data_IF_250558885344
#
_entry.id   IF_250558885344
#
_cell.length_a   1.000
_cell.length_b   1.000
_cell.length_c   1.000
_cell.angle_alpha   90.00
_cell.angle_beta   90.00
_cell.angle_gamma   90.00
#
_symmetry.space_group_name_H-M   'P 1'
#
loop_
_entity.id
_entity.type
_entity.pdbx_description
1 polymer ?
#
# COMPACT_ATOMS: atom_id res chain seq x y z
N UNK A 1 -4.16 -21.79 -4.67
CA UNK A 1 -5.20 -21.57 -4.09
C UNK A 1 -5.47 -20.25 -5.17
N UNK A 2 -6.57 -20.67 -5.70
CA UNK A 2 -7.51 -19.46 -6.59
C UNK A 2 -7.76 -18.18 -5.70
N UNK A 3 -7.76 -16.93 -6.74
CA UNK A 3 -7.98 -15.38 -6.00
C UNK A 3 -9.70 -15.67 -5.88
N UNK A 4 -10.23 -14.98 -4.64
CA UNK A 4 -11.48 -14.76 -4.41
C UNK A 4 -11.81 -13.78 -4.63
N UNK A 5 -12.61 -13.27 -5.46
CA UNK A 5 -13.37 -12.08 -6.01
C UNK A 5 -15.01 -12.00 -4.81
N UNK A 6 -15.45 -10.90 -4.54
CA UNK A 6 -16.31 -10.30 -4.28
C UNK A 6 -17.48 -9.44 -4.93
N UNK A 7 -18.65 -9.84 -5.48
CA UNK A 7 -18.93 -8.92 -6.48
C UNK A 7 -20.46 -8.72 -5.70
N UNK A 8 -20.26 -7.12 -5.52
CA UNK A 8 -21.73 -6.41 -4.75
C UNK A 8 -22.26 -5.57 -5.62
N UNK A 9 -23.42 -5.93 -6.16
CA UNK A 9 -24.50 -4.97 -6.93
C UNK A 9 -25.79 -5.70 -6.73
N UNK A 10 -27.05 -4.66 -6.85
CA UNK A 10 -28.32 -4.97 -6.68
C UNK A 10 -28.78 -5.04 -7.80
N UNK A 11 -28.70 -5.45 -9.09
CA UNK A 11 -28.93 -6.08 -10.21
C UNK A 11 -28.42 -7.72 -10.47
N UNK A 12 -29.34 -8.14 -10.11
CA UNK A 12 -29.15 -10.16 -10.20
C UNK A 12 -28.53 -10.15 -11.63
N UNK A 13 -28.42 -10.13 -12.59
CA UNK A 13 -28.62 -10.15 -13.88
C UNK A 13 -27.74 -9.52 -14.04
N UNK A 14 -26.71 -9.00 -13.50
CA UNK A 14 -25.14 -8.16 -13.37
C UNK A 14 -24.44 -9.16 -12.25
N UNK A 15 -24.91 -9.55 -11.31
CA UNK A 15 -23.99 -10.98 -10.53
C UNK A 15 -24.14 -12.22 -11.44
N UNK A 16 -25.20 -12.42 -11.89
CA UNK A 16 -24.81 -14.00 -12.36
C UNK A 16 -24.14 -13.82 -13.81
N UNK A 17 -23.87 -12.72 -14.57
CA UNK A 17 -23.50 -12.23 -15.80
C UNK A 17 -21.93 -12.14 -15.53
N UNK A 18 -21.44 -11.23 -14.88
CA UNK A 18 -20.13 -11.09 -14.13
C UNK A 18 -18.92 -12.79 -13.60
N UNK A 19 -20.35 -12.97 -12.37
CA UNK A 19 -20.00 -13.98 -12.22
C UNK A 19 -19.51 -15.08 -12.73
N UNK A 20 -20.49 -15.48 -13.83
CA UNK A 20 -19.75 -16.69 -14.87
C UNK A 20 -18.81 -16.64 -15.74
N UNK A 21 -18.44 -15.51 -16.11
CA UNK A 21 -17.33 -15.26 -16.93
C UNK A 21 -16.08 -14.83 -15.68
N UNK A 22 -16.11 -14.70 -14.77
CA UNK A 22 -14.87 -14.68 -13.72
C UNK A 22 -14.60 -15.99 -13.04
N UNK A 23 -15.55 -17.02 -12.94
CA UNK A 23 -15.83 -18.63 -12.67
C UNK A 23 -14.52 -19.59 -13.45
N UNK A 24 -15.30 -18.84 -15.29
CA UNK A 24 -15.03 -19.41 -15.85
C UNK A 24 -13.24 -18.75 -16.21
N UNK A 25 -12.76 -17.57 -15.69
CA UNK A 25 -11.55 -17.61 -15.71
C UNK A 25 -10.51 -18.08 -14.52
N UNK A 26 -11.13 -19.11 -13.46
CA UNK A 26 -10.53 -19.31 -12.63
C UNK A 26 -10.49 -19.06 -11.07
N UNK A 27 -11.45 -17.95 -10.79
CA UNK A 27 -11.88 -17.16 -9.84
C UNK A 27 -12.67 -17.66 -9.02
N UNK A 28 -12.63 -17.66 -7.54
CA UNK A 28 -13.58 -18.22 -6.63
C UNK A 28 -14.70 -16.76 -6.71
N UNK A 29 -15.88 -16.92 -7.21
CA UNK A 29 -16.49 -15.44 -7.04
C UNK A 29 -17.53 -15.71 -6.01
N UNK A 30 -17.82 -14.70 -5.11
CA UNK A 30 -19.16 -14.77 -4.01
C UNK A 30 -19.64 -13.10 -4.56
N UNK A 31 -20.71 -13.31 -4.25
CA UNK A 31 -21.89 -12.19 -4.67
C UNK A 31 -22.69 -11.67 -3.11
N UNK A 32 -23.42 -10.52 -3.34
CA UNK A 32 -24.17 -10.04 -2.56
C UNK A 32 -24.85 -9.06 -3.33
N UNK A 33 -26.29 -8.83 -3.10
CA UNK A 33 -27.13 -7.68 -3.43
C UNK A 33 -27.24 -6.30 -2.78
N UNK A 34 -26.42 -6.23 -1.89
CA UNK A 34 -26.38 -4.78 -1.25
C UNK A 34 -24.96 -4.76 -0.11
N UNK A 35 -24.47 -3.49 0.54
CA UNK A 35 -23.49 -3.25 0.31
C UNK A 35 -22.87 -3.84 2.46
N UNK A 36 -24.34 -3.99 3.00
CA UNK A 36 -24.92 -4.42 4.45
C UNK A 36 -24.49 -5.85 3.99
N UNK A 37 -24.53 -6.63 3.62
CA UNK A 37 -24.40 -8.08 3.36
C UNK A 37 -23.45 -8.16 2.22
N UNK A 38 -22.66 -7.70 1.63
CA UNK A 38 -21.20 -7.27 1.17
C UNK A 38 -20.66 -7.79 1.93
N UNK A 39 -20.10 -6.63 3.10
CA UNK A 39 -19.50 -6.03 4.27
C UNK A 39 -19.39 -7.81 5.22
N UNK A 40 -20.55 -8.49 5.32
CA UNK A 40 -20.67 -9.72 6.12
C UNK A 40 -19.84 -11.04 5.07
N UNK A 41 -20.14 -10.78 3.94
CA UNK A 41 -19.38 -11.71 2.68
C UNK A 41 -17.96 -11.65 2.64
N UNK A 42 -17.51 -10.18 3.16
CA UNK A 42 -16.50 -9.77 2.99
C UNK A 42 -15.57 -10.40 4.23
N UNK A 43 -15.84 -10.33 5.64
CA UNK A 43 -15.41 -11.00 6.82
C UNK A 43 -15.44 -12.42 6.51
N UNK A 44 -16.26 -12.79 6.07
CA UNK A 44 -16.40 -14.39 5.80
C UNK A 44 -15.17 -14.82 5.16
N UNK A 45 -15.52 -14.84 3.40
CA UNK A 45 -14.82 -15.01 2.33
C UNK A 45 -13.37 -14.33 2.14
N UNK A 46 -12.90 -13.55 2.88
CA UNK A 46 -11.74 -12.68 2.88
C UNK A 46 -11.39 -12.18 1.51
N UNK A 47 -12.25 -11.68 0.37
CA UNK A 47 -11.74 -11.66 -0.54
C UNK A 47 -10.34 -11.14 -1.30
N UNK A 48 -9.87 -11.14 -2.02
CA UNK A 48 -8.36 -10.11 -2.36
C UNK A 48 -9.18 -9.03 -3.37
N UNK A 49 -10.12 -9.27 -3.86
CA UNK A 49 -10.91 -7.95 -5.05
C UNK A 49 -12.50 -7.90 -4.58
N UNK A 50 -12.59 -6.55 -4.22
CA UNK A 50 -14.21 -6.36 -4.45
C UNK A 50 -14.37 -5.16 -5.69
N UNK A 51 -15.39 -5.64 -6.35
CA UNK A 51 -15.81 -5.12 -7.26
C UNK A 51 -17.83 -4.81 -6.78
N UNK A 52 -17.88 -3.46 -6.55
CA UNK A 52 -18.86 -2.86 -5.82
C UNK A 52 -19.45 -1.79 -6.81
N UNK A 53 -20.84 -2.46 -6.97
CA UNK A 53 -21.73 -0.94 -7.22
C UNK A 53 -21.56 0.42 -6.58
N UNK A 54 -21.75 1.21 -7.39
CA UNK A 54 -21.64 2.62 -6.81
C UNK A 54 -23.12 2.95 -5.55
N UNK A 55 -24.29 2.77 -6.91
CA UNK A 55 -25.46 2.91 -6.45
C UNK A 55 -26.36 1.49 -6.21
N UNK A 56 -26.59 1.50 -4.68
CA UNK A 56 -27.46 0.53 -4.21
C UNK A 56 -28.61 1.08 -3.11
N UNK A 57 -29.36 -0.15 -2.73
CA UNK A 57 -30.24 0.42 -2.05
C UNK A 57 -29.84 -0.06 -0.61
N UNK A 58 -30.30 0.65 0.53
CA UNK A 58 -29.99 0.05 1.78
C UNK A 58 -28.73 0.91 2.37
N UNK A 59 -27.38 0.60 1.66
CA UNK A 59 -26.34 0.95 1.71
C UNK A 59 -25.32 0.96 0.46
N UNK A 60 -25.36 2.30 0.45
CA UNK A 60 -24.73 2.64 -1.12
C UNK A 60 -23.30 1.98 -1.23
N UNK A 61 -22.54 1.95 -2.33
CA UNK A 61 -21.11 1.86 -2.70
C UNK A 61 -20.30 2.75 -2.09
N UNK A 62 -20.86 3.90 -1.93
CA UNK A 62 -19.63 4.82 -1.10
C UNK A 62 -19.65 4.46 0.78
N UNK A 63 -20.70 4.43 1.52
CA UNK A 63 -20.68 3.99 2.43
C UNK A 63 -20.09 2.50 2.53
N UNK A 64 -20.45 1.62 1.68
CA UNK A 64 -19.51 0.39 1.58
C UNK A 64 -18.15 0.14 1.58
N UNK A 65 -17.72 1.24 0.30
CA UNK A 65 -16.17 1.34 1.16
C UNK A 65 -15.30 2.00 1.98
N UNK A 66 -16.04 2.87 2.52
CA UNK A 66 -15.74 3.66 3.50
C UNK A 66 -15.94 2.58 4.93
N UNK A 67 -16.80 1.74 5.26
CA UNK A 67 -16.75 0.53 5.87
C UNK A 67 -15.99 -0.39 6.05
N UNK A 68 -15.96 -0.88 4.44
CA UNK A 68 -14.42 -1.55 4.39
C UNK A 68 -12.75 -1.17 4.63
N UNK A 69 -12.80 0.18 4.22
CA UNK A 69 -11.62 0.68 4.77
C UNK A 69 -11.55 1.37 6.28
N UNK A 70 -12.67 1.17 6.84
CA UNK A 70 -12.63 1.17 8.50
C UNK A 70 -12.50 0.16 9.43
N UNK A 71 -12.32 -1.09 8.60
CA UNK A 71 -12.16 -2.30 9.39
C UNK A 71 -11.24 -2.85 9.18
N UNK A 72 -10.50 -3.11 9.93
CA UNK A 72 -9.26 -3.71 10.32
C UNK A 72 -8.91 -4.98 9.70
N UNK A 73 -10.05 -5.91 9.59
CA UNK A 73 -10.37 -7.17 8.88
C UNK A 73 -9.80 -6.92 7.22
N UNK A 74 -10.24 -6.02 6.70
CA UNK A 74 -10.63 -5.30 5.63
C UNK A 74 -9.88 -4.41 4.64
N UNK A 75 -9.24 -3.80 5.65
CA UNK A 75 -8.32 -2.34 5.38
C UNK A 75 -7.82 -2.13 3.75
N UNK A 76 -7.04 -3.31 3.66
CA UNK A 76 -6.39 -3.64 2.94
C UNK A 76 -7.06 -4.76 1.27
N UNK A 77 -8.10 -4.68 1.56
CA UNK A 77 -8.83 -5.70 0.41
C UNK A 77 -8.98 -4.58 -1.04
N UNK A 78 -8.59 -4.81 -2.05
CA UNK A 78 -8.54 -3.96 -3.32
C UNK A 78 -9.96 -3.81 -3.12
N UNK A 79 -10.34 -2.82 -3.73
CA UNK A 79 -12.11 -2.06 -4.29
C UNK A 79 -12.02 -1.32 -5.65
N UNK A 80 -12.93 -1.80 -6.10
CA UNK A 80 -12.98 -1.61 -7.76
C UNK A 80 -14.19 -0.92 -7.75
N UNK A 81 -14.83 -0.04 -8.05
CA UNK A 81 -16.27 0.34 -8.08
C UNK A 81 -16.69 -0.01 -9.92
N UNK A 82 -17.81 -0.52 -9.66
CA UNK A 82 -18.99 -0.69 -10.74
C UNK A 82 -19.37 0.88 -11.24
N UNK A 83 -19.54 1.72 -11.82
CA UNK A 83 -20.16 2.87 -11.82
C UNK A 83 -20.90 3.35 -13.63
N UNK A 84 -22.41 3.44 -13.21
CA UNK A 84 -22.99 3.71 -14.71
C UNK A 84 -22.22 5.35 -14.54
N UNK A 85 -21.51 5.49 -16.48
CA UNK A 85 -21.00 6.49 -16.55
C UNK A 85 -21.54 7.94 -15.79
N UNK A 86 -20.74 8.39 -14.89
CA UNK A 86 -21.01 9.71 -13.46
C UNK A 86 -20.14 10.90 -13.96
N UNK A 87 -20.71 12.05 -13.19
CA UNK A 87 -19.64 13.39 -13.39
C UNK A 87 -18.38 13.08 -12.78
N UNK A 88 -16.94 13.87 -13.13
CA UNK A 88 -16.00 14.16 -12.69
C UNK A 88 -16.04 13.92 -10.84
N UNK A 89 -17.48 14.09 -10.56
CA UNK A 89 -17.11 14.39 -9.17
C UNK A 89 -17.97 13.24 -8.55
N UNK A 90 -18.69 12.50 -8.94
CA UNK A 90 -18.81 10.89 -8.56
C UNK A 90 -17.62 9.70 -8.45
N UNK A 91 -16.76 10.23 -9.29
CA UNK A 91 -15.70 9.35 -9.43
C UNK A 91 -14.70 9.98 -8.18
N UNK A 92 -14.31 11.00 -8.26
CA UNK A 92 -13.43 11.74 -7.02
C UNK A 92 -14.21 11.79 -5.57
N UNK A 93 -15.44 10.94 -5.21
CA UNK A 93 -16.40 11.14 -3.81
C UNK A 93 -15.70 9.64 -3.95
N UNK A 94 -15.66 8.48 -4.89
CA UNK A 94 -15.36 7.38 -5.01
C UNK A 94 -13.51 7.22 -4.46
N UNK A 95 -13.13 7.62 -4.84
CA UNK A 95 -11.54 8.18 -4.93
C UNK A 95 -11.36 8.50 -3.49
N UNK A 96 -11.91 9.25 -3.09
CA UNK A 96 -12.15 9.89 -1.50
C UNK A 96 -12.37 9.10 -0.27
N UNK A 97 -13.43 8.18 -1.23
CA UNK A 97 -13.68 6.58 0.34
C UNK A 97 -12.85 5.49 0.27
N UNK A 98 -11.74 5.86 -0.96
CA UNK A 98 -10.57 5.08 -0.70
C UNK A 98 -10.67 3.64 -1.39
N UNK A 99 -11.42 3.68 -3.09
CA UNK A 99 -11.45 3.20 -4.03
C UNK A 99 -10.27 2.90 -4.63
N UNK A 100 -9.94 1.59 -5.09
CA UNK A 100 -8.49 1.21 -5.86
C UNK A 100 -8.48 1.83 -7.42
N UNK A 101 -9.75 1.32 -8.12
CA UNK A 101 -10.06 1.72 -9.34
C UNK A 101 -11.82 1.55 -9.79
N UNK A 102 -11.53 2.09 -10.87
CA UNK A 102 -13.32 1.94 -11.33
C UNK A 102 -13.46 1.14 -12.95
N UNK A 103 -14.70 1.28 -13.03
CA UNK A 103 -14.93 0.47 -14.30
C UNK A 103 -16.22 0.80 -14.18
N UNK A 104 -16.57 1.67 -15.99
CA UNK A 104 -17.88 2.12 -15.95
C UNK A 104 -19.16 1.09 -16.87
N UNK A 105 -20.19 1.07 -16.18
CA UNK A 105 -21.20 0.51 -17.12
C UNK A 105 -21.63 1.45 -17.87
N UNK A 106 -22.71 0.05 -19.46
CA UNK A 106 -22.44 -0.99 -18.81
C UNK A 106 -20.86 -1.60 -19.17
N UNK A 107 -20.71 -3.07 -18.65
CA UNK A 107 -19.51 -3.70 -18.26
C UNK A 107 -19.21 -4.42 -19.50
N UNK A 108 -17.97 -4.05 -20.14
CA UNK A 108 -17.28 -4.37 -20.93
C UNK A 108 -16.62 -6.03 -20.16
N UNK A 109 -16.68 -6.81 -20.65
CA UNK A 109 -16.08 -7.82 -20.14
C UNK A 109 -14.89 -7.66 -20.25
N UNK A 110 -13.88 -7.67 -21.74
CA UNK A 110 -12.48 -7.48 -21.43
C UNK A 110 -11.57 -6.79 -20.81
N UNK A 111 -12.31 -5.78 -20.55
CA UNK A 111 -12.36 -4.35 -20.09
C UNK A 111 -12.01 -4.89 -18.45
N UNK A 112 -12.99 -5.58 -18.27
CA UNK A 112 -13.41 -5.58 -16.36
C UNK A 112 -12.34 -7.20 -16.41
N UNK A 113 -12.06 -7.75 -17.32
CA UNK A 113 -10.99 -9.13 -16.99
C UNK A 113 -9.85 -8.75 -16.90
N UNK A 114 -9.50 -7.63 -18.19
CA UNK A 114 -8.02 -6.96 -18.29
C UNK A 114 -7.92 -6.34 -16.90
N UNK A 115 -8.45 -5.38 -15.99
CA UNK A 115 -8.06 -4.89 -15.13
C UNK A 115 -8.28 -5.67 -13.61
N UNK A 116 -9.58 -6.75 -13.48
CA UNK A 116 -9.42 -7.55 -12.39
C UNK A 116 -7.95 -8.38 -12.32
N UNK A 117 -7.39 -8.65 -13.46
CA UNK A 117 -5.83 -9.26 -14.22
C UNK A 117 -4.92 -8.47 -13.45
N UNK A 118 -4.64 -7.12 -13.85
CA UNK A 118 -3.57 -6.41 -13.56
C UNK A 118 -4.13 -6.05 -11.66
N UNK A 119 -4.87 -5.35 -11.29
CA UNK A 119 -4.72 -5.60 -10.17
C UNK A 119 -4.22 -7.06 -9.23
N UNK A 120 -5.01 -7.88 -9.55
CA UNK A 120 -4.58 -9.27 -9.08
C UNK A 120 -3.29 -9.43 -8.87
N UNK A 121 -2.20 -9.15 -10.35
CA UNK A 121 -1.14 -8.94 -10.21
C UNK A 121 -0.23 -8.55 -9.42
N UNK A 122 -0.62 -7.57 -9.08
CA UNK A 122 -0.13 -6.26 -8.22
C UNK A 122 -0.45 -7.15 -6.70
N UNK A 123 -1.55 -7.75 -6.41
CA UNK A 123 -1.45 -8.23 -4.94
C UNK A 123 -0.24 -9.05 -5.14
N UNK A 124 -0.27 -10.18 -6.00
CA UNK A 124 0.41 -11.28 -6.01
C UNK A 124 2.06 -10.75 -6.12
N UNK A 125 2.56 -9.93 -6.79
CA UNK A 125 3.43 -9.12 -6.46
C UNK A 125 3.86 -9.36 -5.34
N UNK A 126 4.97 -9.53 -5.16
CA UNK A 126 5.31 -9.27 -3.23
C UNK A 126 5.58 -7.29 -3.99
N UNK A 127 5.19 -6.49 -2.87
CA UNK A 127 4.77 -5.08 -2.80
C UNK A 127 6.14 -4.67 -3.36
N UNK A 128 6.44 -4.79 -4.77
CA UNK A 128 7.70 -3.63 -5.11
C UNK A 128 7.62 -2.72 -5.27
N UNK A 129 6.32 -2.13 -5.01
CA UNK A 129 6.03 -0.76 -4.91
C UNK A 129 6.40 -0.03 -3.41
N UNK A 130 6.66 -1.10 -2.67
CA UNK A 130 7.33 -0.75 -1.45
C UNK A 130 9.00 -1.11 -1.49
N UNK A 131 9.14 -1.76 -2.49
CA UNK A 131 11.06 -1.91 -2.33
C UNK A 131 11.59 -1.33 -2.76
N UNK A 132 12.41 -0.81 -1.71
CA UNK A 132 13.74 0.29 -2.11
C UNK A 132 14.82 -0.37 -2.78
N UNK A 133 15.17 -0.13 -3.98
CA UNK A 133 16.28 -0.64 -4.71
C UNK A 133 17.05 0.43 -5.14
N UNK A 134 18.07 -0.11 -4.39
CA UNK A 134 19.70 1.22 -4.36
C UNK A 134 20.39 0.37 -5.43
N UNK A 135 20.46 1.05 -6.80
CA UNK A 135 21.58 0.83 -7.60
C UNK A 135 22.65 1.76 -7.47
N UNK A 136 23.55 1.37 -6.73
CA UNK A 136 25.35 1.99 -6.60
C UNK A 136 25.78 2.06 -8.04
N UNK A 137 25.91 1.84 -8.63
CA UNK A 137 26.73 1.55 -10.23
C UNK A 137 26.03 2.91 -10.26
N UNK A 138 24.81 2.97 -10.91
CA UNK A 138 24.36 4.17 -11.77
C UNK A 138 23.64 5.26 -10.82
N UNK A 139 24.24 5.36 -9.59
CA UNK A 139 23.20 6.31 -7.90
C UNK A 139 21.90 6.80 -8.76
N UNK A 140 21.22 5.91 -9.03
CA UNK A 140 19.74 5.67 -8.75
C UNK A 140 19.19 5.15 -7.55
N UNK A 141 18.07 5.18 -7.19
CA UNK A 141 17.15 4.69 -6.02
C UNK A 141 15.82 4.58 -6.24
N UNK A 142 15.38 3.69 -6.66
CA UNK A 142 13.79 3.27 -7.27
C UNK A 142 13.25 2.93 -6.45
N UNK A 143 11.60 3.38 -6.27
CA UNK A 143 10.71 2.78 -5.32
C UNK A 143 9.61 2.15 -5.97
N UNK A 144 9.34 0.93 -5.99
CA UNK A 144 8.37 0.78 -7.19
C UNK A 144 8.88 0.73 -8.35
N UNK A 145 7.77 1.50 -9.33
CA UNK A 145 7.86 2.18 -10.68
C UNK A 145 8.76 3.34 -10.68
N UNK A 146 8.58 4.49 -9.74
CA UNK A 146 9.06 5.63 -9.21
C UNK A 146 10.78 5.67 -8.93
N UNK A 147 11.16 6.79 -9.91
CA UNK A 147 13.19 6.62 -9.89
C UNK A 147 13.06 7.90 -8.70
N UNK A 148 13.31 7.76 -7.87
CA UNK A 148 13.94 9.05 -6.59
C UNK A 148 15.64 9.31 -7.64
N UNK A 149 15.61 10.52 -7.29
CA UNK A 149 16.97 10.85 -7.58
C UNK A 149 17.61 11.86 -6.10
N UNK A 150 18.64 11.53 -5.66
CA UNK A 150 19.06 12.57 -4.58
C UNK A 150 20.82 13.11 -5.14
N UNK A 151 20.46 13.83 -4.57
CA UNK A 151 21.78 14.80 -4.17
C UNK A 151 22.66 14.03 -3.44
N UNK A 152 24.00 14.19 -4.48
CA UNK A 152 25.78 13.53 -3.87
C UNK A 152 25.14 12.99 -2.35
N UNK A 153 25.18 13.49 -1.50
CA UNK A 153 25.56 13.67 0.11
C UNK A 153 24.58 12.58 0.22
N UNK A 154 23.48 12.89 0.20
CA UNK A 154 21.82 11.97 0.55
C UNK A 154 21.94 10.75 -0.24
N UNK A 155 22.59 10.28 -1.04
CA UNK A 155 22.81 8.97 -2.06
C UNK A 155 23.74 8.40 -1.10
N UNK A 156 25.11 9.04 -1.11
CA UNK A 156 25.99 8.47 0.10
C UNK A 156 25.93 7.84 1.42
N UNK A 157 25.33 8.68 1.78
CA UNK A 157 24.58 8.39 3.20
C UNK A 157 23.44 7.19 3.24
N UNK A 158 22.82 7.24 2.37
CA UNK A 158 21.64 5.96 2.32
C UNK A 158 22.62 4.66 1.96
N UNK A 159 23.86 5.06 0.85
CA UNK A 159 24.85 4.00 0.26
C UNK A 159 25.52 3.41 1.51
N UNK A 160 26.36 4.01 2.53
CA UNK A 160 26.75 3.99 3.46
C UNK A 160 25.83 2.91 4.26
N UNK A 161 24.79 3.34 4.83
CA UNK A 161 23.91 2.92 5.83
C UNK A 161 22.94 1.37 5.14
N UNK A 162 22.86 1.76 3.96
CA UNK A 162 22.14 -0.04 3.17
C UNK A 162 23.60 -0.60 3.15
N UNK A 163 24.53 -0.34 2.83
CA UNK A 163 25.79 -1.56 2.80
C UNK A 163 25.90 -1.96 3.36
N UNK A 164 25.80 -2.38 5.06
CA UNK A 164 25.63 -2.98 5.95
C UNK A 164 23.90 -3.17 6.50
N UNK A 165 23.32 -3.55 6.52
CA UNK A 165 21.96 -3.78 6.16
C UNK A 165 21.69 -3.98 8.46
N UNK A 166 20.70 -3.56 9.08
CA UNK A 166 20.49 -3.77 10.48
C UNK A 166 22.01 -2.68 11.16
N UNK A 167 22.96 -2.83 11.31
CA UNK A 167 23.75 -2.65 11.58
C UNK A 167 23.85 -0.82 11.71
N UNK A 168 24.30 -0.88 13.18
CA UNK A 168 23.76 0.79 13.75
C UNK A 168 25.60 1.42 13.35
N UNK A 169 25.37 2.88 13.09
CA UNK A 169 26.07 3.75 12.49
C UNK A 169 26.22 4.95 13.25
N UNK A 170 27.36 4.51 13.96
CA UNK A 170 27.69 6.07 14.77
C UNK A 170 27.33 7.17 13.90
N UNK A 171 26.84 8.44 14.63
CA UNK A 171 27.39 9.89 13.96
C UNK A 171 28.88 10.22 13.47
N UNK A 172 29.80 9.86 13.96
CA UNK A 172 30.72 10.40 13.98
C UNK A 172 31.69 9.56 12.84
N UNK A 173 31.15 8.11 12.79
CA UNK A 173 31.39 6.67 11.90
C UNK A 173 30.28 7.45 10.28
N UNK A 174 29.49 7.68 10.29
CA UNK A 174 28.74 8.49 8.97
C UNK A 174 29.49 9.75 8.87
N UNK A 175 29.45 10.35 9.56
CA UNK A 175 30.30 11.99 9.56
C UNK A 175 31.60 12.00 8.19
N UNK A 176 32.76 10.62 8.94
CA UNK A 176 33.79 10.48 8.60
C UNK A 176 33.66 10.08 7.24
N UNK A 177 33.21 9.05 7.02
CA UNK A 177 32.96 8.34 5.92
C UNK A 177 32.09 8.90 4.83
N UNK A 178 30.98 9.86 5.19
CA UNK A 178 30.24 10.64 3.84
C UNK A 178 31.02 12.05 3.64
N UNK A 179 31.53 12.61 4.57
CA UNK A 179 31.38 14.48 4.70
C UNK A 179 33.52 14.26 4.69
N UNK A 180 33.91 13.28 5.21
CA UNK A 180 35.45 13.60 5.31
C UNK A 180 36.09 13.96 6.70
N UNK A 181 37.05 14.58 6.25
CA UNK A 181 37.64 16.03 7.12
C UNK A 181 36.49 17.03 7.27
N UNK A 182 35.57 17.89 6.54
CA UNK A 182 34.92 18.65 6.59
C UNK A 182 34.54 19.36 7.72
N UNK A 183 35.18 20.28 8.53
CA UNK A 183 34.01 20.23 9.38
C UNK A 183 32.41 20.78 9.52
N UNK A 184 31.63 20.22 9.54
CA UNK A 184 30.27 20.68 9.23
C UNK A 184 29.68 20.16 10.73
N UNK A 185 28.67 21.21 10.62
CA UNK A 185 27.72 21.15 12.09
C UNK A 185 26.78 20.02 12.89
N UNK A 186 26.91 19.40 13.51
CA UNK A 186 26.05 18.01 14.55
C UNK A 186 24.76 17.73 13.73
N UNK A 187 24.28 19.26 13.12
CA UNK A 187 22.69 19.08 13.01
C UNK A 187 23.01 18.76 10.85
N UNK A 188 23.79 18.32 10.52
CA UNK A 188 24.14 18.37 9.70
C UNK A 188 23.60 16.82 8.96
N UNK A 189 23.76 15.69 9.79
CA UNK A 189 23.59 14.60 9.13
C UNK A 189 22.15 14.34 9.83
N UNK A 190 21.59 14.88 10.55
CA UNK A 190 19.67 14.69 11.02
C UNK A 190 18.65 15.55 9.90
N UNK A 191 19.54 16.66 9.62
CA UNK A 191 18.80 17.65 8.19
C UNK A 191 18.86 16.22 6.66
N UNK A 192 20.42 15.87 6.44
CA UNK A 192 20.13 14.66 5.70
C UNK A 192 19.17 13.42 5.62
N UNK A 193 19.00 12.77 6.51
CA UNK A 193 18.20 11.79 7.47
C UNK A 193 16.75 12.18 7.03
N UNK A 194 16.33 13.52 7.83
CA UNK A 194 15.30 13.94 7.56
C UNK A 194 14.97 13.98 5.81
N UNK A 195 15.64 14.64 4.78
CA UNK A 195 15.20 14.84 3.54
C UNK A 195 14.89 13.20 3.04
N UNK A 196 16.17 12.53 3.47
CA UNK A 196 16.03 11.03 2.88
C UNK A 196 14.53 10.33 3.30
N UNK A 197 14.05 10.17 4.62
CA UNK A 197 13.18 9.88 4.98
C UNK A 197 11.67 10.40 4.08
N UNK A 198 11.77 11.70 3.99
CA UNK A 198 10.69 12.84 2.68
C UNK A 198 11.09 11.93 1.63
N UNK A 199 11.52 11.49 0.72
CA UNK A 199 12.09 10.44 -0.27
C UNK A 199 11.54 8.85 -0.32
N UNK A 200 12.20 8.32 0.23
CA UNK A 200 12.65 7.10 0.29
C UNK A 200 11.06 6.36 1.20
N UNK A 201 10.91 6.92 2.09
CA UNK A 201 10.06 7.30 3.45
C UNK A 201 10.25 6.80 4.85
N UNK A 202 9.50 6.93 5.63
CA UNK A 202 9.72 6.79 7.14
C UNK A 202 10.78 5.43 7.55
N UNK A 203 10.07 4.42 6.86
CA UNK A 203 10.47 3.09 7.34
C UNK A 203 11.68 2.43 7.17
N UNK A 204 12.17 2.98 6.47
CA UNK A 204 13.52 2.55 5.93
C UNK A 204 15.54 2.94 6.99
N UNK A 205 14.86 4.33 7.37
CA UNK A 205 16.10 4.34 8.27
C UNK A 205 15.80 4.64 9.80
N UNK A 206 15.98 3.83 10.86
CA UNK A 206 16.16 3.97 11.89
C UNK A 206 16.65 4.96 12.73
N UNK A 207 16.12 5.45 13.76
CA UNK A 207 17.05 6.39 14.42
C UNK A 207 17.40 5.75 15.76
N UNK A 208 18.69 5.48 16.65
CA UNK A 208 18.96 5.36 17.77
C UNK A 208 19.17 6.52 18.38
N UNK A 209 18.84 6.77 19.57
CA UNK A 209 18.46 8.15 20.20
C UNK A 209 20.31 8.49 20.89
N UNK A 210 20.60 9.41 20.61
CA UNK A 210 22.06 9.34 21.26
C UNK A 210 23.20 8.54 20.85
N UNK A 211 22.96 7.68 19.75
CA UNK A 211 24.09 7.05 19.09
C UNK A 211 24.02 7.21 17.46
N UNK A 212 22.90 7.11 16.63
CA UNK A 212 23.18 7.00 15.05
C UNK A 212 22.44 6.60 14.64
N UNK A 213 22.24 6.00 13.52
CA UNK A 213 21.18 5.51 12.44
C UNK A 213 21.29 4.22 11.72
N UNK A 214 20.93 3.12 11.55
CA UNK A 214 20.71 2.23 10.99
C UNK A 214 19.71 2.30 9.82
N UNK A 215 19.76 0.92 8.54
CA UNK A 215 18.70 0.98 7.34
C UNK A 215 18.40 0.31 7.93
N UNK A 216 16.97 -0.43 7.83
CA UNK A 216 16.46 -1.72 8.10
C UNK A 216 15.64 -2.05 6.51
N UNK A 217 15.86 -3.08 5.90
CA UNK A 217 15.01 -3.37 4.40
C UNK A 217 13.53 -3.38 4.47
N UNK A 218 12.98 -3.98 5.49
CA UNK A 218 11.33 -3.68 5.96
C UNK A 218 10.74 -3.89 7.67
N UNK A 219 11.17 -2.86 7.90
CA UNK A 219 10.76 -2.53 9.20
C UNK A 219 9.36 -2.28 9.36
N UNK A 220 8.05 -3.51 9.12
CA UNK A 220 7.20 -3.43 10.09
C UNK A 220 7.23 -3.01 11.48
N UNK A 221 6.93 -1.96 11.65
CA UNK A 221 6.73 -0.90 12.93
C UNK A 221 6.30 -2.16 13.97
N UNK A 222 7.30 -2.55 14.93
CA UNK A 222 6.96 -3.70 16.15
C UNK A 222 6.53 -2.38 17.50
N UNK A 223 5.43 -1.98 17.24
CA UNK A 223 5.19 -1.47 18.51
C UNK A 223 5.37 -2.16 19.88
N UNK A 224 6.78 -1.90 20.13
CA UNK A 224 7.28 -2.71 21.37
C UNK A 224 5.93 -1.77 22.51
N UNK A 225 5.18 -2.62 23.20
CA UNK A 225 4.67 -2.59 24.34
C UNK A 225 5.47 -2.58 25.28
N UNK A 226 5.48 -1.03 26.04
CA UNK A 226 5.32 -1.15 27.59
C UNK A 226 5.37 -1.71 27.98
N UNK A 227 6.14 -2.73 28.76
CA UNK A 227 5.77 -3.42 29.64
C UNK A 227 6.31 -3.06 31.28
N UNK A 228 4.73 -2.56 31.64
CA UNK A 228 5.23 -1.67 33.12
C UNK A 228 5.17 -2.78 34.22
N UNK A 229 6.37 -2.91 34.27
CA UNK A 229 6.92 -3.77 35.79
C UNK A 229 6.99 -2.92 36.77
N UNK A 230 5.43 -3.42 37.69
CA UNK A 230 5.16 -3.02 39.02
C UNK A 230 6.47 -3.77 39.75
N UNK A 231 7.20 -3.34 40.81
CA UNK A 231 7.82 -3.31 41.68
C UNK A 231 7.04 -3.19 42.86
N UNK A 232 6.48 -4.23 43.62
CA UNK A 232 6.32 -4.06 44.93
C UNK A 232 7.13 -3.93 46.15
N UNK A 233 7.34 -3.18 46.50
CA UNK A 233 7.74 -3.33 48.06
C UNK A 233 8.12 -1.64 49.22
#
# INVERSE_FOLDING_TARGET
MGYRILLIDDEDDILEFVKYYLERDGYEVFTASNGAEGINVALKAKPHLILLDMMMPVLDGIETCKAIRNSPALKNVMVVFLSAVGSEETQLQGYNAGADDYINKPIKMNILRSRVQAILKRITLPDTSKELVIDTEHHLVRKGDETIILPRKEFSLLELLHSQPSKLFTREEIYRKVWGNIVVGDRTIDVHIRKLRQKIGDNHIVTVKGVGYKFEPDNKVATESEGESEQEN
#
